data_IF_480265475541
#
_entry.id   IF_480265475541
#
_cell.length_a   1.000
_cell.length_b   1.000
_cell.length_c   1.000
_cell.angle_alpha   90.00
_cell.angle_beta   90.00
_cell.angle_gamma   90.00
#
_symmetry.space_group_name_H-M   'P 1'
#
loop_
_entity.id
_entity.type
_entity.pdbx_description
1 polymer ?
#
# COMPACT_ATOMS: atom_id res chain seq x y z
N UNK A 1 -10.88 -18.33 -8.19
CA UNK A 1 -12.23 -17.67 -8.92
C UNK A 1 -11.58 -17.74 -10.15
N UNK A 2 -12.43 -18.64 -11.39
CA UNK A 2 -11.94 -18.15 -12.34
C UNK A 2 -12.43 -17.41 -13.20
N UNK A 3 -12.15 -16.10 -13.56
CA UNK A 3 -12.93 -14.66 -14.60
C UNK A 3 -13.93 -15.09 -15.55
N UNK A 4 -13.60 -16.57 -16.43
CA UNK A 4 -14.50 -16.86 -17.58
C UNK A 4 -14.25 -16.12 -18.81
N UNK A 5 -14.44 -16.72 -19.72
CA UNK A 5 -14.42 -16.20 -21.32
C UNK A 5 -15.72 -15.15 -21.79
N UNK A 6 -16.41 -14.75 -20.86
CA UNK A 6 -17.70 -13.66 -20.57
C UNK A 6 -17.26 -12.73 -21.06
N UNK A 7 -18.25 -11.84 -21.92
CA UNK A 7 -17.74 -10.86 -22.60
C UNK A 7 -18.03 -9.45 -21.26
N UNK A 8 -18.63 -10.15 -20.25
CA UNK A 8 -18.98 -8.83 -19.10
C UNK A 8 -19.49 -9.95 -18.05
N UNK A 9 -18.03 -10.41 -17.00
CA UNK A 9 -18.43 -11.19 -15.97
C UNK A 9 -18.48 -10.66 -14.45
N UNK A 10 -19.04 -10.72 -13.22
CA UNK A 10 -18.73 -10.15 -12.49
C UNK A 10 -18.53 -11.29 -11.32
N UNK A 11 -17.59 -10.91 -10.94
CA UNK A 11 -16.88 -11.56 -9.78
C UNK A 11 -17.40 -10.88 -8.34
N UNK A 12 -17.30 -11.90 -7.10
CA UNK A 12 -17.52 -10.95 -5.97
C UNK A 12 -16.48 -11.89 -4.54
N UNK A 13 -16.09 -10.71 -4.33
CA UNK A 13 -14.74 -11.25 -3.38
C UNK A 13 -15.48 -10.63 -1.77
N UNK A 14 -14.75 -11.22 -0.73
CA UNK A 14 -15.40 -10.76 0.63
C UNK A 14 -13.84 -9.86 1.00
N UNK A 15 -14.64 -8.59 1.56
CA UNK A 15 -13.36 -7.83 2.40
C UNK A 15 -12.32 -8.54 3.98
N UNK A 16 -12.26 -9.14 4.15
CA UNK A 16 -12.29 -9.48 5.96
C UNK A 16 -10.93 -9.70 5.30
N UNK A 17 -10.28 -9.50 6.63
CA UNK A 17 -8.60 -9.63 6.32
C UNK A 17 -7.97 -10.81 6.33
N UNK A 18 -8.91 -12.06 6.43
CA UNK A 18 -8.64 -13.32 6.69
C UNK A 18 -8.78 -14.04 5.31
N UNK A 19 -9.32 -12.98 4.95
CA UNK A 19 -10.06 -13.25 3.35
C UNK A 19 -9.08 -13.12 1.83
N UNK A 20 -7.90 -14.75 1.72
CA UNK A 20 -7.58 -14.40 0.88
C UNK A 20 -7.96 -15.21 -0.83
N UNK A 21 -8.83 -14.66 -1.47
CA UNK A 21 -9.23 -15.07 -2.93
C UNK A 21 -8.37 -14.81 -3.73
N UNK A 22 -8.24 -15.99 -4.90
CA UNK A 22 -7.43 -15.74 -5.85
C UNK A 22 -8.36 -15.42 -6.87
N UNK A 23 -7.80 -14.60 -7.97
CA UNK A 23 -8.79 -14.45 -9.17
C UNK A 23 -8.16 -14.73 -9.89
N UNK A 24 -8.71 -15.78 -11.05
CA UNK A 24 -7.62 -16.40 -11.79
C UNK A 24 -8.01 -15.84 -13.48
N UNK A 25 -6.78 -16.29 -13.89
CA UNK A 25 -6.57 -15.70 -15.75
C UNK A 25 -5.93 -16.69 -16.09
N UNK A 26 -6.48 -17.46 -16.97
CA UNK A 26 -6.04 -18.25 -17.61
C UNK A 26 -6.55 -18.70 -19.22
N UNK A 27 -7.09 -17.37 -19.84
CA UNK A 27 -7.17 -16.87 -21.32
C UNK A 27 -8.17 -15.82 -21.09
N UNK A 28 -8.01 -15.06 -22.18
CA UNK A 28 -8.70 -14.28 -22.43
C UNK A 28 -10.17 -13.93 -22.51
N UNK A 29 -10.41 -13.06 -21.89
CA UNK A 29 -11.58 -12.33 -21.21
C UNK A 29 -12.23 -10.94 -21.82
N UNK A 30 -13.33 -10.11 -20.98
CA UNK A 30 -13.83 -9.49 -21.90
C UNK A 30 -13.65 -8.30 -20.42
N UNK A 31 -14.76 -7.80 -19.95
CA UNK A 31 -14.79 -6.69 -19.21
C UNK A 31 -15.31 -7.54 -17.89
N UNK A 32 -14.38 -8.13 -16.76
CA UNK A 32 -15.19 -8.22 -15.63
C UNK A 32 -14.87 -7.24 -14.71
N UNK A 33 -16.40 -7.49 -13.69
CA UNK A 33 -16.24 -6.12 -12.24
C UNK A 33 -16.09 -7.10 -11.51
N UNK A 34 -15.08 -6.77 -10.49
CA UNK A 34 -15.35 -7.43 -9.60
C UNK A 34 -15.60 -6.40 -8.19
N UNK A 35 -16.47 -7.42 -7.45
CA UNK A 35 -17.24 -5.93 -6.43
C UNK A 35 -16.58 -6.91 -4.49
N UNK A 36 -15.82 -5.64 -4.05
CA UNK A 36 -15.36 -6.16 -2.97
C UNK A 36 -16.58 -5.39 -1.81
N UNK A 37 -17.04 -6.31 -1.11
CA UNK A 37 -17.47 -5.93 -0.11
C UNK A 37 -17.64 -5.34 1.16
N UNK A 38 -17.48 -4.26 1.25
CA UNK A 38 -16.79 -4.08 2.60
C UNK A 38 -17.76 -3.64 3.75
N UNK A 39 -17.77 -3.63 4.74
CA UNK A 39 -18.88 -3.74 5.93
C UNK A 39 -18.78 -2.41 6.45
N UNK A 40 -18.36 -1.46 5.78
CA UNK A 40 -18.42 0.37 6.18
C UNK A 40 -19.80 0.69 4.70
N UNK A 41 -20.21 2.06 4.64
CA UNK A 41 -21.81 1.79 4.39
C UNK A 41 -20.91 2.49 2.75
N UNK A 42 -21.26 2.06 1.66
CA UNK A 42 -20.96 2.72 0.33
C UNK A 42 -20.65 4.17 0.03
N UNK A 43 -21.40 4.99 0.69
CA UNK A 43 -21.22 6.45 1.33
C UNK A 43 -19.94 6.21 1.71
N UNK A 44 -19.07 5.57 2.83
CA UNK A 44 -18.00 5.81 3.72
C UNK A 44 -17.08 5.29 2.59
N UNK A 45 -16.66 5.83 2.10
CA UNK A 45 -15.34 5.54 0.82
C UNK A 45 -14.18 5.57 1.29
N UNK A 46 -14.09 6.60 2.64
CA UNK A 46 -12.97 6.45 3.30
C UNK A 46 -12.45 5.65 4.49
N UNK A 47 -13.31 5.18 4.89
CA UNK A 47 -13.62 4.33 5.95
C UNK A 47 -13.24 3.16 5.19
N UNK A 48 -12.83 2.52 3.95
CA UNK A 48 -12.79 1.19 3.20
C UNK A 48 -11.66 0.67 3.87
N UNK A 49 -10.54 0.77 4.63
CA UNK A 49 -9.99 -0.02 5.03
C UNK A 49 -9.57 -1.00 4.93
N UNK A 50 -10.96 -1.95 5.19
CA UNK A 50 -11.20 -3.23 5.11
C UNK A 50 -11.10 -3.91 4.06
N UNK A 51 -9.80 -4.43 3.15
CA UNK A 51 -9.82 -4.70 2.02
C UNK A 51 -8.66 -6.77 2.11
N UNK A 52 -9.71 -7.70 1.80
CA UNK A 52 -9.15 -9.27 1.99
C UNK A 52 -7.79 -9.17 1.66
N UNK A 53 -6.68 -10.03 1.98
CA UNK A 53 -5.26 -10.04 1.01
C UNK A 53 -5.70 -11.23 -0.52
N UNK A 54 -6.36 -10.74 -1.34
CA UNK A 54 -6.54 -11.07 -2.75
C UNK A 54 -5.23 -11.22 -3.14
N UNK A 55 -5.15 -11.87 -4.21
CA UNK A 55 -4.27 -12.47 -5.50
C UNK A 55 -5.21 -12.63 -6.78
N UNK A 56 -4.34 -11.99 -7.48
CA UNK A 56 -4.03 -12.42 -9.03
C UNK A 56 -3.41 -13.37 -9.78
N UNK A 57 -4.13 -14.52 -9.83
CA UNK A 57 -3.57 -15.51 -10.68
C UNK A 57 -2.99 -15.63 -12.49
N UNK A 58 -1.80 -15.35 -12.66
CA UNK A 58 -1.79 -15.41 -14.34
C UNK A 58 -0.97 -16.60 -14.41
N UNK A 59 -0.93 -17.76 -13.15
CA UNK A 59 -0.29 -19.06 -13.72
C UNK A 59 0.09 -19.25 -14.72
N UNK A 60 -1.39 -19.16 -16.03
CA UNK A 60 -1.21 -19.67 -16.95
C UNK A 60 -0.26 -19.11 -18.61
N UNK A 61 -0.02 -17.59 -17.75
CA UNK A 61 0.88 -16.54 -18.46
C UNK A 61 1.97 -16.82 -17.87
N UNK A 62 2.61 -16.42 -16.69
CA UNK A 62 3.62 -16.85 -16.52
C UNK A 62 4.15 -18.13 -15.45
N UNK A 63 5.15 -18.26 -16.32
CA UNK A 63 5.76 -19.59 -16.67
C UNK A 63 7.09 -20.00 -16.64
N UNK A 64 7.45 -18.44 -16.25
CA UNK A 64 9.14 -18.59 -16.69
C UNK A 64 9.70 -19.76 -15.27
N UNK A 65 10.80 -20.02 -16.23
CA UNK A 65 11.73 -21.19 -15.27
C UNK A 65 13.00 -20.84 -15.42
N UNK A 66 13.82 -21.33 -14.04
CA UNK A 66 15.46 -21.01 -14.57
C UNK A 66 15.99 -22.09 -14.11
N UNK A 67 17.41 -22.67 -14.52
CA UNK A 67 18.23 -23.00 -14.19
C UNK A 67 19.54 -23.36 -13.89
N UNK A 68 20.37 -22.98 -12.65
CA UNK A 68 21.75 -23.09 -12.59
C UNK A 68 22.66 -24.41 -13.11
N UNK A 69 22.21 -25.31 -13.18
CA UNK A 69 22.67 -26.07 -13.91
C UNK A 69 23.42 -25.90 -15.23
N UNK A 70 23.13 -24.50 -15.84
CA UNK A 70 23.43 -24.41 -17.29
C UNK A 70 23.76 -25.31 -18.36
N UNK A 71 23.32 -26.36 -18.68
CA UNK A 71 23.23 -27.61 -19.56
C UNK A 71 22.04 -27.88 -20.59
N UNK A 72 21.17 -26.70 -20.70
CA UNK A 72 20.19 -27.04 -21.92
C UNK A 72 19.22 -28.31 -21.30
N UNK A 73 19.34 -28.97 -20.19
CA UNK A 73 18.48 -29.66 -19.58
C UNK A 73 17.76 -28.68 -18.23
N UNK A 74 15.85 -28.70 -18.73
CA UNK A 74 15.00 -28.47 -17.42
C UNK A 74 14.97 -29.68 -16.58
N UNK A 75 15.78 -30.39 -16.09
CA UNK A 75 15.36 -31.84 -14.79
C UNK A 75 15.65 -31.31 -13.91
N UNK A 76 16.32 -30.41 -13.45
CA UNK A 76 16.74 -29.20 -12.23
C UNK A 76 15.97 -27.75 -12.43
N UNK A 77 15.03 -27.63 -13.91
CA UNK A 77 14.91 -26.16 -13.73
C UNK A 77 13.62 -26.05 -12.38
N UNK A 78 13.31 -24.85 -11.92
CA UNK A 78 12.56 -24.28 -11.08
C UNK A 78 12.04 -23.28 -11.51
N UNK A 79 10.72 -23.02 -10.69
CA UNK A 79 9.97 -21.64 -11.32
C UNK A 79 10.53 -20.22 -10.96
N UNK A 80 10.62 -19.10 -11.32
CA UNK A 80 10.56 -18.14 -10.88
C UNK A 80 9.41 -17.40 -10.68
N UNK A 81 9.42 -16.85 -9.09
CA UNK A 81 8.35 -16.74 -8.34
C UNK A 81 7.68 -15.61 -9.26
N UNK A 82 6.32 -15.42 -9.09
CA UNK A 82 6.09 -14.07 -9.85
C UNK A 82 6.14 -12.93 -8.30
N UNK A 83 5.99 -11.94 -8.96
CA UNK A 83 6.26 -10.65 -8.80
C UNK A 83 5.28 -8.94 -8.63
N UNK A 84 5.02 -8.32 -8.15
CA UNK A 84 4.59 -7.22 -8.46
C UNK A 84 5.31 -6.03 -8.59
N UNK A 85 5.08 -5.13 -9.57
CA UNK A 85 5.74 -4.21 -9.80
C UNK A 85 4.85 -2.83 -10.06
N UNK A 86 4.79 -1.88 -9.05
CA UNK A 86 4.23 -0.73 -9.55
C UNK A 86 5.18 0.33 -10.09
N UNK A 87 5.01 0.49 -11.39
CA UNK A 87 6.20 0.70 -12.17
C UNK A 87 6.32 2.42 -11.49
N UNK A 88 7.55 2.82 -11.81
CA UNK A 88 8.00 4.36 -11.31
C UNK A 88 7.99 4.87 -12.53
N UNK A 89 7.36 6.20 -12.02
CA UNK A 89 7.43 7.52 -13.38
C UNK A 89 5.82 7.24 -13.99
N UNK A 90 4.87 6.60 -13.53
CA UNK A 90 3.79 6.45 -13.95
C UNK A 90 2.99 7.50 -12.92
N UNK A 91 3.22 8.68 -13.52
CA UNK A 91 2.73 10.07 -13.01
C UNK A 91 1.84 10.24 -11.71
N UNK A 92 0.97 8.80 -11.94
CA UNK A 92 -0.21 9.15 -10.83
C UNK A 92 -0.12 7.89 -10.18
N UNK A 93 0.64 7.14 -9.49
CA UNK A 93 1.01 6.31 -8.44
C UNK A 93 1.39 6.19 -7.44
N UNK A 94 2.18 7.63 -7.01
CA UNK A 94 3.15 8.36 -5.63
C UNK A 94 4.15 7.25 -5.53
N UNK A 95 5.04 8.13 -5.01
CA UNK A 95 6.42 7.85 -4.55
C UNK A 95 6.62 6.26 -3.69
N UNK A 96 5.12 6.61 -2.50
CA UNK A 96 4.72 5.39 -1.74
C UNK A 96 4.31 4.03 -2.43
N UNK A 97 5.28 3.00 -2.36
CA UNK A 97 4.52 2.10 -2.66
C UNK A 97 4.66 0.69 -1.10
N UNK A 98 4.04 0.01 -1.27
CA UNK A 98 3.70 -1.20 -0.15
C UNK A 98 4.63 -1.66 0.00
N UNK A 99 5.35 -2.25 1.11
CA UNK A 99 6.41 -2.95 1.21
C UNK A 99 6.16 -4.38 0.38
N UNK A 100 6.88 -4.93 -0.12
CA UNK A 100 7.16 -5.93 -0.95
C UNK A 100 6.70 -5.43 -2.59
N UNK A 101 6.66 -4.76 -2.91
CA UNK A 101 6.15 -4.31 -4.03
C UNK A 101 7.30 -3.49 -4.88
N UNK A 102 7.94 -4.23 -6.08
CA UNK A 102 8.64 -3.38 -6.55
C UNK A 102 8.51 -2.15 -6.99
N UNK A 103 9.03 -1.05 -7.31
CA UNK A 103 8.96 0.22 -7.50
C UNK A 103 9.84 0.69 -8.60
N UNK A 104 9.95 0.15 -9.60
CA UNK A 104 11.24 0.82 -10.98
C UNK A 104 10.37 0.32 -12.63
N UNK A 105 11.11 0.41 -13.80
CA UNK A 105 10.96 0.62 -14.42
C UNK A 105 11.14 -0.58 -15.35
N UNK A 106 11.30 -1.57 -14.78
CA UNK A 106 12.03 -2.87 -15.31
C UNK A 106 10.74 -4.28 -14.59
N UNK A 107 10.57 -4.88 -15.85
CA UNK A 107 9.43 -5.79 -16.47
C UNK A 107 10.48 -6.71 -15.84
N UNK A 108 10.56 -7.82 -15.17
CA UNK A 108 11.24 -8.99 -14.72
C UNK A 108 10.05 -10.46 -15.26
N UNK A 109 11.16 -11.23 -15.24
CA UNK A 109 10.69 -13.01 -15.63
C UNK A 109 9.66 -12.84 -14.29
N UNK A 110 8.04 -12.95 -15.23
CA UNK A 110 7.05 -13.51 -14.63
C UNK A 110 6.69 -12.88 -13.56
N UNK A 111 7.04 -11.47 -14.03
CA UNK A 111 6.14 -9.85 -13.04
C UNK A 111 5.26 -9.42 -13.47
N UNK A 112 3.91 -8.94 -13.00
CA UNK A 112 3.23 -8.09 -13.01
C UNK A 112 2.79 -7.01 -12.94
N UNK A 113 3.35 -6.00 -13.94
CA UNK A 113 3.36 -4.59 -13.93
C UNK A 113 1.67 -3.84 -14.06
N UNK A 114 2.09 -2.84 -13.07
CA UNK A 114 0.98 -1.80 -12.65
C UNK A 114 1.57 -0.56 -13.29
N UNK A 115 0.80 0.10 -14.35
CA UNK A 115 1.24 1.38 -14.89
C UNK A 115 -0.11 2.07 -14.65
N UNK A 116 -0.11 3.53 -15.05
CA UNK A 116 -1.38 4.95 -15.12
C UNK A 116 -1.18 5.08 -16.23
N UNK A 117 -2.73 5.08 -17.12
CA UNK A 117 -2.62 5.40 -17.89
C UNK A 117 -3.23 7.61 -17.78
N UNK A 118 -2.13 8.07 -18.75
CA UNK A 118 -3.09 9.38 -18.31
C UNK A 118 -3.12 9.91 -20.01
N UNK A 119 -4.52 10.07 -20.21
CA UNK A 119 -4.92 10.11 -21.16
C UNK A 119 -4.65 11.87 -21.68
N UNK A 120 -5.20 12.49 -20.83
CA UNK A 120 -4.57 14.17 -20.75
C UNK A 120 -3.74 15.02 -21.21
N UNK A 121 -2.22 13.71 -21.62
CA UNK A 121 -1.12 13.97 -22.20
C UNK A 121 -1.31 14.25 -23.37
N UNK A 122 -2.04 13.49 -24.70
CA UNK A 122 -2.25 13.31 -25.67
C UNK A 122 -3.31 13.77 -26.09
N UNK A 123 -3.74 14.94 -27.28
CA UNK A 123 -5.07 15.20 -28.32
C UNK A 123 -5.33 13.94 -28.85
N UNK A 124 -6.66 13.03 -28.63
CA UNK A 124 -6.91 11.98 -29.13
C UNK A 124 -7.05 10.13 -28.64
N UNK A 125 -6.11 10.67 -27.76
CA UNK A 125 -5.62 8.84 -27.53
C UNK A 125 -6.10 8.86 -26.36
N UNK A 126 -6.71 7.44 -26.02
CA UNK A 126 -7.25 7.35 -25.37
C UNK A 126 -7.49 6.06 -24.40
N UNK A 127 -8.00 5.51 -22.85
CA UNK A 127 -7.81 4.51 -22.35
C UNK A 127 -8.88 3.51 -23.47
N UNK A 128 -10.07 4.10 -24.38
CA UNK A 128 -10.67 2.59 -24.52
C UNK A 128 -10.12 2.46 -26.01
N UNK A 129 -9.08 3.85 -26.71
CA UNK A 129 -8.73 3.40 -27.85
C UNK A 129 -7.25 2.79 -27.46
N UNK A 130 -6.70 2.77 -26.50
CA UNK A 130 -5.56 1.74 -25.97
C UNK A 130 -5.78 -0.20 -26.47
N UNK A 131 -4.46 -0.50 -27.20
CA UNK A 131 -4.85 -2.10 -27.56
C UNK A 131 -3.39 -2.52 -27.64
N UNK A 132 -3.36 -3.97 -27.85
CA UNK A 132 -2.54 -4.81 -28.23
C UNK A 132 -0.91 -3.77 -28.96
N UNK A 133 -1.67 -3.71 -29.98
CA UNK A 133 -0.42 -2.76 -31.03
C UNK A 133 0.12 -1.44 -30.43
N UNK A 134 -0.88 -0.71 -30.02
CA UNK A 134 -0.07 0.42 -29.78
C UNK A 134 0.61 0.48 -28.17
N UNK A 135 -0.18 -0.04 -27.56
CA UNK A 135 0.55 -0.83 -26.26
C UNK A 135 2.17 -0.38 -26.80
N UNK A 136 2.39 -2.00 -27.50
CA UNK A 136 3.82 -2.13 -27.52
C UNK A 136 4.44 -1.52 -28.43
N UNK A 137 3.76 -0.61 -29.30
CA UNK A 137 4.69 0.87 -30.29
C UNK A 137 4.78 1.08 -29.07
N UNK A 138 4.05 1.92 -28.06
CA UNK A 138 4.25 2.69 -26.96
C UNK A 138 5.92 2.49 -26.34
N UNK A 139 5.94 1.27 -25.20
CA UNK A 139 6.59 0.60 -24.97
C UNK A 139 7.89 0.51 -25.88
N UNK A 140 8.03 0.06 -26.79
CA UNK A 140 9.17 0.28 -27.52
C UNK A 140 9.52 1.69 -28.42
N UNK A 141 8.79 2.81 -28.40
CA UNK A 141 8.74 3.46 -29.05
C UNK A 141 10.06 4.46 -29.03
N UNK A 142 10.80 3.96 -30.02
CA UNK A 142 11.96 4.70 -30.69
C UNK A 142 12.62 6.40 -30.62
N UNK A 143 10.65 7.58 -30.76
CA UNK A 143 10.99 8.31 -30.91
C UNK A 143 9.50 9.05 -30.51
N UNK A 144 9.42 10.29 -30.10
CA UNK A 144 8.03 10.45 -29.71
C UNK A 144 6.56 10.26 -30.05
N UNK A 145 6.63 10.06 -31.56
CA UNK A 145 5.61 10.20 -32.67
C UNK A 145 4.93 8.40 -32.56
N UNK A 146 5.56 7.56 -31.55
CA UNK A 146 4.97 6.57 -31.50
C UNK A 146 4.79 6.40 -29.85
N UNK A 147 4.63 7.04 -29.40
CA UNK A 147 3.80 7.28 -28.10
C UNK A 147 2.45 6.99 -27.83
N UNK A 148 2.10 7.03 -26.52
CA UNK A 148 0.55 6.71 -26.90
C UNK A 148 0.12 6.95 -24.79
N UNK A 149 -0.34 8.41 -25.02
CA UNK A 149 -0.51 8.92 -23.98
C UNK A 149 0.81 9.50 -22.88
N UNK A 150 0.76 9.06 -22.31
CA UNK A 150 1.95 9.03 -21.35
C UNK A 150 2.93 7.37 -21.41
N UNK A 151 2.40 6.85 -22.15
CA UNK A 151 3.23 4.93 -22.23
C UNK A 151 4.48 5.58 -23.39
N UNK A 152 6.01 5.09 -22.97
CA UNK A 152 6.80 5.87 -23.55
C UNK A 152 7.65 4.77 -23.41
N UNK A 153 8.84 4.39 -24.13
CA UNK A 153 9.88 3.41 -23.95
C UNK A 153 10.91 3.70 -22.81
N UNK A 154 10.98 5.08 -21.93
CA UNK A 154 11.51 4.79 -20.53
C UNK A 154 10.56 4.75 -19.78
N UNK A 155 9.35 4.36 -19.90
CA UNK A 155 8.39 4.21 -18.98
C UNK A 155 8.38 2.39 -18.00
N UNK A 156 8.77 1.49 -19.14
CA UNK A 156 8.35 0.23 -18.80
C UNK A 156 9.51 -0.23 -19.68
N UNK A 157 10.50 -1.21 -18.89
CA UNK A 157 11.82 -2.17 -20.43
C UNK A 157 11.99 -3.68 -19.41
N UNK A 158 11.98 -4.22 -20.54
CA UNK A 158 11.93 -6.04 -19.94
C UNK A 158 13.60 -5.53 -19.27
N UNK A 159 13.70 -6.60 -18.36
CA UNK A 159 14.75 -7.28 -17.40
C UNK A 159 15.45 -8.26 -18.11
N UNK A 160 16.56 -8.19 -17.52
CA UNK A 160 17.62 -9.22 -17.67
C UNK A 160 17.54 -10.54 -16.29
N UNK A 161 17.05 -11.82 -16.99
CA UNK A 161 17.25 -13.05 -16.16
C UNK A 161 18.16 -13.99 -16.66
N UNK A 162 19.05 -14.32 -15.52
CA UNK A 162 19.96 -14.94 -15.55
C UNK A 162 19.38 -16.54 -15.30
N UNK A 163 20.28 -17.38 -16.37
CA UNK A 163 19.77 -18.97 -16.24
C UNK A 163 18.34 -19.30 -16.47
N UNK A 164 17.50 -18.52 -17.48
CA UNK A 164 16.01 -18.50 -17.93
C UNK A 164 16.49 -19.96 -18.73
N UNK A 165 15.11 -20.71 -18.38
CA UNK A 165 15.05 -21.66 -19.37
C UNK A 165 14.30 -21.47 -20.78
N UNK A 166 15.42 -21.07 -21.52
CA UNK A 166 14.73 -20.61 -22.82
C UNK A 166 14.95 -19.29 -23.11
N UNK A 167 14.66 -18.62 -23.85
CA UNK A 167 15.18 -17.09 -24.54
C UNK A 167 14.04 -15.76 -24.76
N UNK A 168 13.00 -16.81 -23.96
CA UNK A 168 11.76 -15.33 -23.45
C UNK A 168 11.49 -15.88 -22.65
N UNK A 169 10.99 -14.14 -21.75
CA UNK A 169 9.94 -14.04 -20.87
C UNK A 169 9.02 -13.76 -20.46
N UNK A 170 8.41 -13.67 -19.98
CA UNK A 170 6.59 -13.30 -19.99
C UNK A 170 6.18 -12.31 -19.00
N UNK A 171 5.46 -11.47 -19.42
CA UNK A 171 5.45 -9.96 -18.14
C UNK A 171 3.50 -9.85 -18.46
N UNK A 172 3.25 -9.36 -17.42
CA UNK A 172 1.79 -9.23 -17.23
C UNK A 172 1.48 -7.41 -16.82
N UNK A 173 1.19 -6.82 -17.86
CA UNK A 173 1.23 -5.27 -17.58
C UNK A 173 -0.61 -5.09 -17.75
N UNK A 174 -0.71 -4.41 -16.31
CA UNK A 174 -2.08 -3.30 -16.10
C UNK A 174 -2.10 -2.17 -16.67
N UNK A 175 -2.64 -1.79 -17.21
CA UNK A 175 -2.93 -0.78 -17.35
C UNK A 175 -4.42 0.35 -16.98
N UNK A 176 -3.88 1.37 -15.93
CA UNK A 176 -4.81 1.80 -15.12
C UNK A 176 -5.51 2.96 -16.05
N UNK A 177 -6.89 3.18 -15.96
CA UNK A 177 -7.57 4.10 -16.24
C UNK A 177 -7.30 5.40 -15.56
N UNK A 178 -6.93 6.43 -15.97
CA UNK A 178 -6.76 7.86 -14.95
C UNK A 178 -8.17 8.36 -14.59
N UNK A 179 -9.21 8.15 -15.73
CA UNK A 179 -10.83 8.65 -15.45
C UNK A 179 -11.54 7.69 -14.67
N UNK A 180 -10.92 6.32 -14.16
CA UNK A 180 -11.58 5.30 -13.23
C UNK A 180 -10.95 4.56 -13.33
N UNK A 181 -10.24 5.18 -11.53
CA UNK A 181 -9.52 4.91 -10.70
C UNK A 181 -9.85 3.39 -10.56
N UNK A 182 -9.16 2.38 -10.49
CA UNK A 182 -9.53 0.81 -9.76
C UNK A 182 -9.83 -0.02 -11.69
N UNK A 183 -9.96 0.50 -12.44
CA UNK A 183 -10.18 0.13 -14.01
C UNK A 183 -8.88 -0.24 -14.44
N UNK A 184 -8.23 -1.48 -15.10
CA UNK A 184 -7.41 -1.93 -15.88
C UNK A 184 -7.48 -2.33 -17.20
N UNK A 185 -7.02 -2.09 -17.25
CA UNK A 185 -6.71 -3.29 -19.30
C UNK A 185 -5.28 -4.05 -19.12
N UNK A 186 -5.89 -5.60 -19.13
CA UNK A 186 -4.74 -6.37 -18.81
C UNK A 186 -3.85 -6.83 -20.22
N UNK A 187 -2.69 -6.85 -20.62
CA UNK A 187 -2.27 -7.43 -21.62
C UNK A 187 -1.18 -8.67 -20.86
N UNK A 188 -0.95 -9.42 -21.43
CA UNK A 188 0.27 -10.14 -21.79
C UNK A 188 1.67 -10.14 -22.75
N UNK A 189 2.79 -9.80 -22.36
CA UNK A 189 3.85 -9.21 -23.18
C UNK A 189 5.04 -10.43 -22.96
N UNK A 190 5.42 -10.68 -24.03
CA UNK A 190 6.94 -11.03 -24.14
C UNK A 190 8.35 -10.27 -24.37
N UNK A 191 9.13 -11.15 -24.07
CA UNK A 191 10.54 -10.47 -24.05
C UNK A 191 11.70 -11.69 -24.13
N UNK A 192 12.87 -10.98 -25.14
CA UNK A 192 13.68 -11.68 -24.88
C UNK A 192 14.54 -11.89 -23.24
N UNK A 193 15.57 -12.52 -23.25
CA UNK A 193 15.83 -12.45 -21.55
C UNK A 193 17.30 -11.18 -21.82
N UNK A 194 17.38 -10.62 -22.57
CA UNK A 194 18.73 -9.83 -22.51
C UNK A 194 17.87 -8.71 -23.61
N UNK A 195 16.71 -8.81 -24.13
CA UNK A 195 16.02 -7.64 -24.95
C UNK A 195 15.87 -5.93 -24.80
N UNK A 196 16.61 -5.06 -25.46
CA UNK A 196 16.03 -3.64 -24.84
C UNK A 196 14.39 -3.05 -24.92
N UNK A 197 13.58 -4.51 -26.04
CA UNK A 197 12.45 -4.04 -25.97
C UNK A 197 11.47 -5.35 -25.97
N UNK A 198 9.60 -5.11 -26.07
CA UNK A 198 9.45 -6.57 -25.74
C UNK A 198 9.13 -6.93 -27.22
N UNK A 199 9.03 -8.09 -27.43
CA UNK A 199 8.71 -9.08 -28.62
C UNK A 199 6.98 -9.28 -29.08
N UNK A 200 6.21 -9.22 -28.31
CA UNK A 200 4.78 -9.60 -28.53
C UNK A 200 3.80 -8.79 -27.22
N UNK A 201 2.57 -8.42 -27.88
CA UNK A 201 1.75 -7.91 -26.49
C UNK A 201 0.24 -8.65 -27.05
N UNK A 202 0.01 -9.10 -26.32
CA UNK A 202 -1.66 -9.49 -26.29
C UNK A 202 -2.53 -9.21 -24.98
N UNK A 203 -3.93 -8.03 -25.92
CA UNK A 203 -5.10 -7.72 -24.53
C UNK A 203 -5.72 -9.17 -24.39
N UNK A 204 -5.24 -9.25 -23.04
CA UNK A 204 -6.64 -10.72 -22.11
C UNK A 204 -7.74 -9.87 -22.11
N UNK A 205 -7.79 -8.50 -21.39
CA UNK A 205 -9.17 -8.04 -21.24
C UNK A 205 -8.94 -6.96 -20.33
N UNK A 206 -10.22 -6.44 -19.53
CA UNK A 206 -10.50 -5.41 -18.77
C UNK A 206 -11.41 -5.51 -17.66
N UNK A 207 -10.26 -5.85 -16.27
CA UNK A 207 -10.72 -5.49 -14.67
C UNK A 207 -11.53 -4.21 -14.32
N UNK A 208 -12.31 -4.57 -13.52
CA UNK A 208 -12.76 -3.54 -12.88
C UNK A 208 -13.05 -3.49 -11.64
N UNK A 209 -12.44 -3.18 -10.86
CA UNK A 209 -12.40 -3.12 -9.13
C UNK A 209 -13.49 -1.95 -8.27
N UNK A 210 -13.56 -1.04 -9.12
CA UNK A 210 -14.40 -0.08 -8.51
C UNK A 210 -13.75 0.78 -7.72
N UNK A 211 -12.32 0.63 -7.58
CA UNK A 211 -11.68 1.52 -6.83
C UNK A 211 -9.82 0.58 -6.69
N UNK A 212 -8.54 1.62 -6.64
CA UNK A 212 -7.58 0.97 -6.58
C UNK A 212 -7.45 -0.48 -5.68
N UNK A 213 -6.47 -1.64 -5.66
CA UNK A 213 -6.10 -2.58 -4.82
C UNK A 213 -5.03 -2.66 -4.58
N UNK A 214 -5.27 -3.62 -3.40
CA UNK A 214 -3.59 -4.24 -2.97
C UNK A 214 -3.19 -5.17 -3.82
N UNK A 215 -2.30 -4.84 -4.63
CA UNK A 215 -1.36 -6.09 -5.34
C UNK A 215 -0.84 -6.96 -5.10
N UNK A 216 -1.51 -8.02 -4.62
CA UNK A 216 -0.90 -9.58 -4.50
C UNK A 216 -0.94 -10.79 -5.80
N UNK A 217 0.19 -11.24 -6.08
CA UNK A 217 0.01 -12.02 -7.11
C UNK A 217 -0.03 -13.75 -6.77
N UNK A 218 -0.79 -14.51 -7.08
CA UNK A 218 -0.17 -16.06 -6.84
C UNK A 218 1.14 -16.34 -7.59
N UNK A 219 1.90 -17.57 -6.77
CA UNK A 219 3.20 -17.83 -6.78
C UNK A 219 4.32 -16.42 -6.37
N UNK A 220 3.78 -15.38 -5.84
CA UNK A 220 5.09 -14.55 -4.93
C UNK A 220 4.62 -15.10 -3.41
N UNK A 221 6.55 -14.85 -3.01
CA UNK A 221 6.55 -15.73 -1.73
C UNK A 221 5.91 -14.66 -0.63
N UNK A 222 5.45 -13.34 -1.10
CA UNK A 222 4.80 -12.57 0.42
C UNK A 222 2.83 -13.66 0.40
N UNK A 223 2.22 -13.43 -1.20
CA UNK A 223 0.79 -14.02 -0.78
C UNK A 223 0.85 -15.66 -0.47
N UNK A 224 2.40 -16.24 -0.79
CA UNK A 224 2.59 -17.78 -0.31
C UNK A 224 2.63 -17.69 1.35
N UNK A 225 3.40 -16.81 1.77
CA UNK A 225 3.86 -16.84 3.38
C UNK A 225 2.39 -16.19 3.77
N UNK A 226 1.16 -15.34 3.35
CA UNK A 226 0.14 -15.10 4.09
C UNK A 226 -0.89 -16.13 3.95
N UNK A 227 -0.67 -17.20 3.17
CA UNK A 227 -1.64 -18.44 2.75
C UNK A 227 -1.17 -19.40 3.86
N UNK A 228 -0.15 -19.64 4.35
CA UNK A 228 0.47 -20.42 4.85
C UNK A 228 0.18 -20.25 6.54
N UNK A 229 0.19 -19.12 6.65
CA UNK A 229 0.55 -18.40 8.08
C UNK A 229 -1.23 -18.24 8.41
N UNK A 230 -2.14 -17.73 7.69
CA UNK A 230 -3.51 -17.84 7.77
C UNK A 230 -3.81 -19.40 8.33
N UNK A 231 -3.62 -20.48 7.30
CA UNK A 231 -3.74 -21.81 7.32
C UNK A 231 -3.21 -21.87 8.79
N UNK A 232 -1.91 -21.93 9.28
CA UNK A 232 -1.39 -22.53 10.48
C UNK A 232 -2.34 -21.97 11.50
N UNK A 233 -2.54 -20.30 11.61
CA UNK A 233 -2.71 -20.03 12.52
C UNK A 233 -4.67 -20.43 12.83
N UNK A 234 -4.87 -20.91 11.70
CA UNK A 234 -6.63 -21.81 11.94
C UNK A 234 -6.91 -22.99 12.35
N UNK A 235 -5.19 -23.43 12.10
CA UNK A 235 -5.08 -25.02 12.66
C UNK A 235 -4.51 -24.82 13.92
N UNK A 236 -3.94 -24.03 14.79
CA UNK A 236 -3.65 -23.51 15.94
C UNK A 236 -4.75 -23.16 16.75
N UNK A 237 -5.85 -22.73 16.28
CA UNK A 237 -7.03 -22.21 16.50
C UNK A 237 -6.87 -20.57 17.40
N UNK A 238 -5.52 -20.17 16.92
CA UNK A 238 -5.02 -18.57 17.00
C UNK A 238 -5.98 -17.36 16.28
N UNK A 239 -6.21 -16.62 16.95
CA UNK A 239 -6.52 -15.49 16.10
C UNK A 239 -5.78 -14.42 15.30
N UNK A 240 -4.90 -14.09 15.94
CA UNK A 240 -3.96 -13.34 15.26
C UNK A 240 -2.36 -13.88 14.20
N UNK A 241 -1.64 -13.59 13.35
CA UNK A 241 -0.88 -14.26 12.73
C UNK A 241 0.26 -13.35 11.93
N UNK A 242 1.12 -13.62 12.24
CA UNK A 242 2.20 -12.78 11.58
C UNK A 242 2.94 -13.20 10.21
N UNK A 243 3.21 -12.88 8.96
CA UNK A 243 3.68 -13.24 7.94
C UNK A 243 4.74 -12.44 7.19
N UNK A 244 5.71 -12.55 6.28
CA UNK A 244 6.60 -12.09 5.97
C UNK A 244 6.16 -11.18 4.92
N UNK A 245 6.68 -10.23 4.57
CA UNK A 245 6.66 -9.54 3.64
C UNK A 245 8.15 -9.76 2.67
N UNK A 246 7.93 -10.38 1.33
CA UNK A 246 9.17 -10.56 0.72
C UNK A 246 9.14 -9.32 -0.92
N UNK A 247 10.46 -8.63 -0.98
CA UNK A 247 10.48 -8.40 -2.49
C UNK A 247 10.77 -9.23 -3.56
N UNK A 248 10.71 -8.93 -4.68
CA UNK A 248 11.50 -9.72 -5.96
C UNK A 248 12.41 -10.57 -6.08
N UNK A 249 13.40 -9.70 -4.90
CA UNK A 249 14.96 -10.40 -4.60
C UNK A 249 14.73 -11.74 -3.42
N UNK A 250 13.97 -11.89 -2.95
CA UNK A 250 13.50 -12.87 -2.09
C UNK A 250 14.57 -12.67 -0.71
N UNK A 251 13.84 -11.00 -0.42
CA UNK A 251 14.50 -10.33 0.67
C UNK A 251 13.16 -10.13 1.73
N UNK A 252 13.44 -10.88 2.93
CA UNK A 252 12.35 -9.95 3.75
C UNK A 252 12.58 -8.74 3.76
N UNK A 253 11.58 -7.76 3.79
CA UNK A 253 11.53 -6.57 4.03
C UNK A 253 10.27 -6.00 4.73
N UNK A 254 9.62 -6.53 5.45
CA UNK A 254 8.53 -6.39 6.45
C UNK A 254 8.16 -7.50 6.84
N UNK A 255 7.57 -7.68 8.45
CA UNK A 255 6.59 -8.28 8.52
C UNK A 255 5.50 -8.10 8.74
N UNK A 256 4.19 -8.30 8.35
CA UNK A 256 3.02 -8.04 8.53
C UNK A 256 1.98 -8.81 9.76
N UNK A 257 1.02 -8.26 10.53
CA UNK A 257 0.33 -8.65 11.37
C UNK A 257 -1.10 -8.78 10.81
N UNK A 258 -2.31 -9.56 11.04
CA UNK A 258 -3.31 -10.11 10.60
C UNK A 258 -4.16 -10.95 11.41
N UNK A 259 -5.38 -10.63 11.06
CA UNK A 259 -6.65 -11.04 12.14
C UNK A 259 -7.49 -12.38 11.77
N UNK A 260 -7.80 -13.24 11.88
CA UNK A 260 -8.59 -14.69 11.16
C UNK A 260 -9.78 -14.42 11.34
N UNK A 261 -10.39 -13.50 12.81
CA UNK A 261 -11.30 -13.11 12.74
C UNK A 261 -11.77 -11.50 12.57
N UNK A 262 -11.09 -11.22 11.73
CA UNK A 262 -11.31 -9.50 11.33
C UNK A 262 -12.50 -9.67 10.43
N UNK A 263 -13.57 -9.71 10.54
CA UNK A 263 -14.69 -10.22 9.61
C UNK A 263 -15.99 -10.15 10.32
N UNK A 264 -15.93 -10.65 11.51
CA UNK A 264 -16.79 -10.72 13.23
C UNK A 264 -16.80 -10.06 14.29
N UNK A 265 -17.45 -9.01 13.97
CA UNK A 265 -17.74 -7.97 14.87
C UNK A 265 -18.01 -8.29 16.29
N UNK A 266 -16.56 -7.30 17.07
CA UNK A 266 -16.79 -7.47 18.70
C UNK A 266 -16.10 -5.89 18.81
N UNK A 267 -17.62 -5.49 18.27
CA UNK A 267 -18.22 -4.33 19.31
C UNK A 267 -18.70 -4.50 20.34
N UNK A 268 -18.19 -4.44 21.37
CA UNK A 268 -18.44 -5.56 22.86
C UNK A 268 -17.21 -5.81 23.79
N UNK A 269 -16.66 -5.10 24.07
CA UNK A 269 -16.01 -4.80 25.32
C UNK A 269 -15.19 -5.72 26.46
N UNK A 270 -13.95 -5.08 27.09
CA UNK A 270 -13.58 -5.53 28.08
C UNK A 270 -12.93 -4.72 29.28
N UNK A 271 -14.01 -4.48 29.81
CA UNK A 271 -14.10 -3.26 31.43
C UNK A 271 -13.47 -4.24 32.26
N UNK A 272 -12.22 -3.28 32.70
CA UNK A 272 -11.37 -3.65 33.80
C UNK A 272 -11.26 -2.67 34.97
N UNK A 273 -11.94 -2.15 35.53
CA UNK A 273 -12.01 -1.00 36.60
C UNK A 273 -11.11 -1.16 37.49
N UNK A 274 -10.17 -0.12 37.69
CA UNK A 274 -9.47 -0.38 38.72
C UNK A 274 -8.61 0.77 39.49
N UNK A 275 -9.59 2.33 40.03
CA UNK A 275 -9.42 3.00 41.10
C UNK A 275 -8.71 3.95 41.61
N UNK A 276 -8.61 5.07 41.18
CA UNK A 276 -8.68 6.56 41.81
C UNK A 276 -7.48 6.99 42.70
N UNK A 277 -6.81 8.26 42.23
CA UNK A 277 -6.70 9.16 43.55
C UNK A 277 -5.92 9.90 42.63
N UNK A 278 -5.56 11.69 42.29
CA UNK A 278 -6.49 12.22 43.36
C UNK A 278 -4.64 13.29 43.89
N UNK A 279 -4.38 14.32 43.55
CA UNK A 279 -3.80 14.95 44.13
C UNK A 279 -3.17 16.13 42.88
N UNK A 280 -3.44 17.04 43.27
CA UNK A 280 -2.75 18.54 43.02
C UNK A 280 -1.19 19.06 42.85
N UNK A 281 -0.58 19.43 42.32
CA UNK A 281 0.06 20.78 41.97
C UNK A 281 1.55 20.74 42.42
N UNK A 282 2.69 21.52 41.62
CA UNK A 282 3.64 21.57 42.04
C UNK A 282 4.81 22.30 41.22
N UNK A 283 5.34 22.99 40.69
CA UNK A 283 6.02 23.59 39.75
C UNK A 283 7.38 22.97 40.14
N UNK A 284 8.75 22.83 39.73
CA UNK A 284 9.67 22.99 40.08
C UNK A 284 10.97 22.11 38.47
N UNK A 285 11.87 23.07 38.32
CA UNK A 285 13.03 23.11 37.49
C UNK A 285 13.83 22.13 38.36
N UNK A 286 14.64 21.18 37.34
CA UNK A 286 16.25 20.75 37.77
C UNK A 286 16.22 19.15 37.08
N UNK A 287 16.85 19.21 36.37
CA UNK A 287 18.25 18.53 35.82
C UNK A 287 18.68 17.23 36.29
N UNK A 288 18.61 16.49 35.11
CA UNK A 288 19.36 15.07 35.09
C UNK A 288 19.35 13.76 35.29
N UNK A 289 19.20 13.39 34.25
CA UNK A 289 20.06 12.16 33.69
C UNK A 289 19.10 10.47 33.83
N UNK A 290 18.96 10.12 32.55
CA UNK A 290 19.19 8.70 32.51
C UNK A 290 18.27 7.29 32.91
N UNK A 291 17.37 7.23 32.06
CA UNK A 291 16.93 6.03 31.92
C UNK A 291 15.06 5.88 31.94
N UNK A 292 14.62 6.07 30.81
CA UNK A 292 13.26 6.40 29.99
C UNK A 292 12.15 5.62 30.83
N UNK A 293 11.44 6.48 31.55
CA UNK A 293 9.80 6.66 32.24
C UNK A 293 8.93 7.28 30.84
N UNK A 294 8.61 6.53 30.41
CA UNK A 294 7.66 7.05 29.44
C UNK A 294 6.45 8.40 30.55
N UNK A 295 6.65 9.71 30.22
CA UNK A 295 6.19 10.84 30.43
C UNK A 295 4.65 10.89 29.54
N UNK A 296 3.88 11.06 30.63
CA UNK A 296 2.55 11.77 30.11
C UNK A 296 1.71 12.86 30.24
N UNK A 297 1.74 13.97 29.15
CA UNK A 297 1.58 15.62 29.51
C UNK A 297 -0.17 15.43 29.15
N UNK A 298 -0.91 16.04 29.64
CA UNK A 298 -2.64 16.30 29.73
C UNK A 298 -2.50 17.79 28.75
N UNK A 299 -3.20 17.94 28.19
CA UNK A 299 -3.04 18.94 27.16
C UNK A 299 -4.40 19.33 26.90
N UNK A 300 -5.03 19.96 27.86
CA UNK A 300 -6.28 20.82 27.71
C UNK A 300 -6.63 22.37 27.08
N UNK A 301 -5.98 22.69 26.49
CA UNK A 301 -6.07 24.51 25.26
C UNK A 301 -4.67 24.53 24.96
N UNK A 302 -4.18 25.72 24.83
CA UNK A 302 -3.11 26.14 23.86
C UNK A 302 -2.14 25.72 24.83
N UNK A 303 -0.80 26.19 24.15
CA UNK A 303 0.48 25.67 24.92
C UNK A 303 1.49 25.06 23.83
N UNK A 304 2.76 25.05 24.82
CA UNK A 304 3.90 24.70 23.89
C UNK A 304 4.82 23.64 25.08
N UNK A 305 5.36 22.53 24.31
CA UNK A 305 6.17 21.60 25.25
C UNK A 305 7.46 21.18 24.10
N UNK A 306 7.93 20.26 24.79
CA UNK A 306 9.85 19.63 24.03
C UNK A 306 9.75 18.24 24.72
N UNK A 307 9.82 17.56 23.71
CA UNK A 307 9.77 15.76 23.68
C UNK A 307 11.38 15.17 24.00
N UNK A 308 12.32 16.49 24.09
CA UNK A 308 13.90 16.10 23.56
C UNK A 308 14.36 14.98 25.26
N UNK A 309 13.71 15.16 25.73
CA UNK A 309 14.35 14.18 27.23
C UNK A 309 13.98 12.86 27.47
N UNK A 310 12.84 12.71 26.61
CA UNK A 310 11.91 11.05 27.03
C UNK A 310 10.94 11.01 25.93
N UNK A 311 10.95 10.07 26.00
CA UNK A 311 9.19 9.14 25.37
C UNK A 311 8.10 10.17 25.72
N UNK A 312 7.32 10.73 25.40
CA UNK A 312 6.45 11.58 25.44
C UNK A 312 4.55 11.06 25.29
N UNK A 313 3.98 10.58 26.17
CA UNK A 313 2.62 10.86 25.66
C UNK A 313 1.84 12.43 25.50
N UNK A 314 1.17 12.68 24.57
CA UNK A 314 0.75 13.78 24.62
C UNK A 314 -0.77 13.37 24.48
N UNK A 315 -1.47 14.11 25.71
CA UNK A 315 -2.79 13.42 25.57
C UNK A 315 -3.74 14.62 26.08
N UNK A 316 -4.69 14.67 24.79
CA UNK A 316 -5.40 16.06 24.09
C UNK A 316 -7.06 15.92 24.49
N UNK A 317 -7.47 16.83 24.88
CA UNK A 317 -8.86 16.97 25.46
C UNK A 317 -9.31 17.58 24.41
N UNK A 318 -10.95 17.52 24.35
CA UNK A 318 -11.91 17.92 23.29
C UNK A 318 -11.61 19.63 23.63
N UNK A 319 -11.69 20.42 21.95
CA UNK A 319 -11.60 21.76 22.13
C UNK A 319 -10.89 22.20 20.99
N UNK A 320 -10.97 23.75 20.56
CA UNK A 320 -10.49 24.62 19.94
C UNK A 320 -9.08 25.30 20.29
N UNK A 321 -8.18 24.89 20.36
CA UNK A 321 -6.69 25.55 20.43
C UNK A 321 -5.38 25.17 19.61
N UNK A 322 -4.54 25.65 19.42
CA UNK A 322 -3.29 25.20 18.88
C UNK A 322 -2.18 24.72 20.24
N UNK A 323 -1.15 24.22 19.79
CA UNK A 323 -0.14 23.50 20.57
C UNK A 323 0.80 23.23 19.96
N UNK A 324 1.89 23.62 20.29
CA UNK A 324 3.35 23.41 19.87
C UNK A 324 3.93 22.01 20.28
N UNK A 325 4.71 21.14 19.73
CA UNK A 325 5.42 19.68 20.12
C UNK A 325 6.94 20.39 19.32
N UNK A 326 8.18 20.50 20.37
CA UNK A 326 9.30 20.55 19.88
C UNK A 326 10.44 18.80 20.07
N UNK A 327 10.94 18.53 18.71
CA UNK A 327 11.72 17.52 19.00
C UNK A 327 11.22 16.12 19.31
N UNK A 328 9.37 16.48 18.50
CA UNK A 328 8.86 15.03 18.64
C UNK A 328 9.76 13.99 17.75
N UNK A 329 9.81 12.46 18.11
CA UNK A 329 10.72 11.42 17.87
C UNK A 329 10.06 10.68 17.56
N UNK A 330 10.88 9.10 17.61
CA UNK A 330 10.27 7.91 17.83
C UNK A 330 10.40 7.37 19.13
N UNK A 331 9.00 7.19 19.44
CA UNK A 331 8.77 6.52 20.80
C UNK A 331 7.74 7.54 21.65
N UNK A 332 7.57 8.70 20.80
CA UNK A 332 6.75 10.11 21.09
C UNK A 332 4.94 9.26 21.30
N UNK A 333 3.92 10.09 21.48
CA UNK A 333 2.53 9.44 21.23
C UNK A 333 1.60 10.68 21.15
N UNK A 334 0.92 11.42 20.35
CA UNK A 334 0.25 12.21 19.87
C UNK A 334 -1.14 10.95 20.22
N UNK A 335 -2.10 11.34 21.80
CA UNK A 335 -3.15 10.32 21.97
C UNK A 335 -4.39 11.47 22.22
N UNK A 336 -4.96 11.33 20.63
CA UNK A 336 -6.49 12.25 20.58
C UNK A 336 -7.52 11.38 21.00
N UNK A 337 -7.28 10.67 21.65
CA UNK A 337 -8.47 9.34 22.17
C UNK A 337 -9.96 10.70 22.88
N UNK A 338 -9.21 11.53 23.80
CA UNK A 338 -10.65 12.17 24.33
C UNK A 338 -11.13 13.24 23.61
N UNK A 339 -10.64 14.33 22.36
CA UNK A 339 -11.20 14.95 21.05
C UNK A 339 -12.04 14.64 20.92
N UNK A 340 -12.97 13.15 20.68
CA UNK A 340 -14.17 13.07 20.35
C UNK A 340 -14.88 12.28 21.09
N UNK A 341 -14.23 11.78 22.27
CA UNK A 341 -15.13 11.12 23.14
C UNK A 341 -14.88 9.72 22.75
N UNK A 342 -16.31 9.48 22.60
CA UNK A 342 -16.78 7.92 22.03
C UNK A 342 -16.36 7.46 20.92
N UNK A 343 -16.32 8.86 19.63
CA UNK A 343 -16.13 8.19 18.41
C UNK A 343 -14.67 8.86 18.39
N UNK A 344 -14.27 8.49 16.94
CA UNK A 344 -13.01 8.55 16.84
C UNK A 344 -12.78 10.28 16.14
N UNK A 345 -11.38 10.76 16.48
CA UNK A 345 -11.52 12.42 16.04
C UNK A 345 -10.81 12.12 14.65
N UNK A 346 -11.35 12.54 14.08
CA UNK A 346 -10.68 13.14 12.21
C UNK A 346 -9.40 13.54 12.49
N UNK A 347 -8.27 12.78 11.82
CA UNK A 347 -6.90 13.20 12.07
C UNK A 347 -6.74 13.55 10.45
N UNK A 348 -5.96 15.23 10.46
CA UNK A 348 -5.35 15.42 8.87
C UNK A 348 -4.22 15.83 9.31
N UNK A 349 -3.47 15.88 8.13
CA UNK A 349 -1.87 16.21 8.20
C UNK A 349 -2.17 17.62 7.24
N UNK A 350 -2.06 19.08 7.57
CA UNK A 350 -1.98 19.77 7.08
C UNK A 350 -1.18 20.03 6.07
N UNK A 351 -1.33 21.05 4.79
CA UNK A 351 -0.82 21.06 3.68
C UNK A 351 1.03 22.25 4.28
N UNK A 352 1.76 21.48 3.75
CA UNK A 352 3.07 21.76 3.98
C UNK A 352 3.62 23.07 2.88
N UNK A 353 4.02 23.98 2.76
CA UNK A 353 4.18 24.68 1.75
C UNK A 353 5.95 24.71 1.87
N UNK A 354 6.81 24.56 2.84
CA UNK A 354 7.99 24.26 3.00
C UNK A 354 8.87 22.81 3.34
N UNK A 355 9.01 21.56 2.45
CA UNK A 355 8.92 20.69 2.73
C UNK A 355 10.82 20.63 3.08
N UNK A 356 10.97 19.98 4.57
CA UNK A 356 12.68 19.90 5.00
C UNK A 356 12.94 21.20 5.71
N UNK A 357 11.68 22.37 6.13
CA UNK A 357 12.01 23.19 7.79
C UNK A 357 11.93 22.68 8.96
N UNK A 358 11.71 21.46 8.61
CA UNK A 358 11.69 21.26 10.28
C UNK A 358 10.28 21.09 10.91
N UNK A 359 9.52 21.61 9.94
CA UNK A 359 7.77 21.76 11.21
C UNK A 359 6.99 21.20 10.58
N UNK A 360 5.73 20.74 11.41
CA UNK A 360 4.90 20.12 10.38
C UNK A 360 3.51 20.77 11.77
N UNK A 361 2.03 20.58 10.49
CA UNK A 361 1.25 20.99 11.31
C UNK A 361 0.39 19.86 11.19
N UNK A 362 -0.70 19.62 12.28
CA UNK A 362 -1.64 18.54 12.02
C UNK A 362 -2.90 18.83 12.86
N UNK A 363 -4.11 18.30 12.50
CA UNK A 363 -5.31 18.30 13.21
C UNK A 363 -5.86 17.45 13.09
N UNK A 364 -6.55 17.26 14.71
CA UNK A 364 -7.76 16.26 15.41
C UNK A 364 -9.14 17.16 15.74
N UNK A 365 -9.41 16.92 14.61
CA UNK A 365 -11.19 17.47 14.60
C UNK A 365 -12.49 16.21 15.88
N UNK A 366 -12.79 17.38 16.11
CA UNK A 366 -14.31 16.08 16.86
C UNK A 366 -15.44 16.25 15.54
N UNK A 367 -16.03 15.02 15.14
CA UNK A 367 -17.18 15.09 14.19
C UNK A 367 -18.32 15.69 14.55
N UNK A 368 -18.41 15.70 16.22
CA UNK A 368 -19.63 16.07 16.66
C UNK A 368 -19.85 17.50 16.79
N UNK A 369 -18.54 18.21 17.30
CA UNK A 369 -18.52 19.43 17.71
C UNK A 369 -18.44 20.57 16.65
N UNK A 370 -17.44 20.11 15.44
CA UNK A 370 -16.60 20.59 15.08
C UNK A 370 -15.34 21.41 15.37
N UNK A 371 -15.08 21.13 16.76
CA UNK A 371 -13.89 21.67 17.60
C UNK A 371 -12.76 20.81 17.16
N UNK A 372 -11.36 21.69 16.89
CA UNK A 372 -10.52 21.20 16.38
C UNK A 372 -9.40 21.60 16.80
N UNK A 373 -8.47 20.33 17.32
CA UNK A 373 -7.20 21.12 18.34
C UNK A 373 -5.81 20.92 16.87
N UNK A 374 -5.35 21.76 16.71
CA UNK A 374 -4.39 21.90 15.99
C UNK A 374 -2.87 21.84 16.56
N UNK A 375 -1.68 21.05 15.99
CA UNK A 375 -0.94 20.69 16.67
C UNK A 375 0.49 20.98 15.79
N UNK A 376 1.15 21.88 16.41
CA UNK A 376 2.69 22.30 15.08
C UNK A 376 3.23 21.42 15.79
N UNK A 377 4.38 20.88 15.06
CA UNK A 377 5.70 19.82 14.93
C UNK A 377 6.88 20.66 14.61
N UNK A 378 7.59 20.97 15.43
CA UNK A 378 8.88 21.68 15.20
C UNK A 378 10.11 20.85 16.11
N UNK A 379 11.05 20.70 15.27
CA UNK A 379 12.93 20.59 15.63
C UNK A 379 12.61 18.99 14.85
N UNK A 380 11.73 19.02 13.58
CA UNK A 380 12.06 17.24 13.05
C UNK A 380 12.92 17.55 12.07
N UNK A 381 13.48 16.50 11.89
CA UNK A 381 14.57 15.98 10.66
C UNK A 381 13.98 16.57 9.39
N UNK A 382 14.78 16.92 8.53
CA UNK A 382 14.55 17.09 7.26
C UNK A 382 13.89 16.11 6.29
N UNK A 383 14.17 15.03 6.93
CA UNK A 383 13.43 13.92 6.32
C UNK A 383 12.14 13.29 6.95
N UNK A 384 11.91 13.33 8.30
CA UNK A 384 10.85 13.16 8.91
C UNK A 384 9.76 14.25 8.54
N UNK A 385 10.01 15.49 8.21
CA UNK A 385 9.29 16.44 7.71
C UNK A 385 8.84 16.06 6.44
N UNK A 386 10.06 15.85 5.48
CA UNK A 386 9.48 15.19 3.94
C UNK A 386 8.50 14.58 4.00
N UNK A 387 8.57 13.35 5.03
CA UNK A 387 8.04 12.08 4.70
C UNK A 387 6.49 12.49 5.53
N UNK A 388 5.86 13.03 6.47
CA UNK A 388 4.89 13.36 6.80
C UNK A 388 3.59 14.07 6.05
N UNK A 389 2.85 13.45 5.47
CA UNK A 389 1.71 13.93 4.30
C UNK A 389 0.09 13.49 4.62
N UNK A 390 0.02 12.66 5.25
CA UNK A 390 -0.94 11.42 5.94
C UNK A 390 -0.79 10.91 7.44
N UNK A 391 -2.03 10.40 8.03
CA UNK A 391 -1.87 9.26 8.82
C UNK A 391 -1.27 8.39 8.94
N UNK A 392 -0.58 7.33 7.46
CA UNK A 392 -0.36 6.40 7.52
C UNK A 392 1.32 6.99 7.56
N UNK A 393 1.51 7.91 6.79
CA UNK A 393 2.83 8.23 6.85
C UNK A 393 3.37 8.84 7.92
N UNK A 394 2.65 9.27 8.55
CA UNK A 394 2.89 10.07 9.81
C UNK A 394 3.27 8.39 11.43
N UNK A 395 2.63 8.01 11.10
CA UNK A 395 2.95 6.04 11.97
C UNK A 395 4.17 5.39 11.09
N UNK A 396 3.83 5.33 9.96
CA UNK A 396 5.45 4.96 9.61
C UNK A 396 7.01 5.60 10.14
N UNK A 397 6.46 7.21 10.00
CA UNK A 397 8.02 8.14 10.20
C UNK A 397 8.12 8.10 11.90
N UNK A 398 7.26 7.98 12.86
CA UNK A 398 7.55 7.67 13.86
C UNK A 398 7.13 7.01 14.83
N UNK A 399 6.60 6.01 14.16
CA UNK A 399 6.29 4.32 14.90
C UNK A 399 4.32 4.33 14.70
N UNK A 400 3.73 2.80 14.89
CA UNK A 400 2.65 2.59 15.06
C UNK A 400 2.32 3.25 16.03
N UNK A 401 2.89 3.04 17.42
CA UNK A 401 2.47 3.67 18.32
C UNK A 401 2.33 5.45 18.84
N UNK A 402 2.59 6.30 17.30
CA UNK A 402 2.52 7.60 17.54
C UNK A 402 1.58 8.17 17.59
N UNK A 403 0.30 7.73 16.90
CA UNK A 403 -0.61 7.94 16.87
C UNK A 403 -1.80 7.17 17.74
N UNK A 404 -2.75 7.55 19.02
CA UNK A 404 -3.68 7.10 19.54
C UNK A 404 -5.02 7.84 19.13
N UNK A 405 -6.40 7.17 18.90
CA UNK A 405 -7.62 7.62 18.65
C UNK A 405 -8.85 7.11 19.50
#
# INVERSE_FOLDING_TARGET
>A
MNVGDGSNDIVSVHSGNASANTLVVDEAFGKVTVVNWHKVSPDDVDNRDEMGEHALDFSAYLDDQIDDSDNDNADTAVEVAASANMVAGASALGTAVSAGLDNDNTARANSVNSIRFEQNLADGETFEGLNDSNLLTALNAADADDEYGNLNDALLNPGTTADLVGDTQNHIVMVENDLNEGEYKVFHLTSESDADDFSTADELGTLDFGASINFNVAGSTTFENYVEAVSQAKDDGATDFTYDVVDSGGNVVATADADVNDGTGDAGGAGGGGAGAGGAGGSGAGGGGAGGASETVEVTGAGDDDAANADVTFDFDDGAYEFDIANFDTGDTLDFGDVAGVDQAIFNVLADANLGDGEKQLSAANGDTGDTVEVTLTGLTAAQDNAVFNQSSFENTFGADSLVF
#
